data_IF_889580825056
#
_entry.id   IF_889580825056
#
_cell.length_a   1.000
_cell.length_b   1.000
_cell.length_c   1.000
_cell.angle_alpha   90.00
_cell.angle_beta   90.00
_cell.angle_gamma   90.00
#
_symmetry.space_group_name_H-M   'P 1'
#
loop_
_entity.id
_entity.type
_entity.pdbx_description
1 polymer ?
#
# COMPACT_ATOMS: atom_id res chain seq x y z
N UNK A 1 32.31 24.62 25.24
CA UNK A 1 31.90 24.84 24.30
C UNK A 1 31.60 26.44 24.27
N UNK A 2 32.19 26.95 23.45
CA UNK A 2 31.62 28.82 23.23
C UNK A 2 30.57 28.86 22.88
N UNK A 3 29.86 30.35 23.59
CA UNK A 3 28.55 30.65 22.94
C UNK A 3 28.25 30.41 21.47
N UNK A 4 29.44 30.45 20.85
CA UNK A 4 29.39 30.63 19.60
C UNK A 4 28.90 29.50 18.89
N UNK A 5 29.59 28.14 19.44
CA UNK A 5 29.97 27.22 19.05
C UNK A 5 28.34 26.42 19.41
N UNK A 6 27.35 26.88 20.80
CA UNK A 6 26.43 26.76 20.73
C UNK A 6 25.66 27.42 19.91
N UNK A 7 25.47 28.44 19.95
CA UNK A 7 24.37 28.88 18.46
C UNK A 7 24.45 28.89 17.11
N UNK A 8 25.94 27.90 16.65
CA UNK A 8 25.94 27.30 15.28
C UNK A 8 25.38 26.07 15.17
N UNK A 9 25.74 25.41 16.06
CA UNK A 9 24.83 23.92 16.57
C UNK A 9 23.34 23.93 16.66
N UNK A 10 22.59 25.10 17.50
CA UNK A 10 20.84 25.09 17.38
C UNK A 10 20.67 25.54 15.61
N UNK A 11 21.56 26.50 15.31
CA UNK A 11 20.82 27.00 14.21
C UNK A 11 21.53 25.64 13.13
N UNK A 12 22.06 25.16 12.97
CA UNK A 12 22.33 23.80 11.85
C UNK A 12 21.11 22.53 12.32
N UNK A 13 20.82 22.54 13.72
CA UNK A 13 19.75 21.25 13.96
C UNK A 13 18.64 21.87 13.71
N UNK A 14 18.07 23.53 13.71
CA UNK A 14 16.42 24.11 12.78
C UNK A 14 16.36 24.46 11.60
N UNK A 15 17.71 23.70 10.70
CA UNK A 15 17.80 24.39 9.21
C UNK A 15 17.69 22.39 8.94
N UNK A 16 18.14 21.50 9.52
CA UNK A 16 18.31 20.11 9.23
C UNK A 16 16.55 19.72 9.64
N UNK A 17 15.75 20.39 10.45
CA UNK A 17 14.75 19.66 11.17
C UNK A 17 13.60 20.47 10.07
N UNK A 18 13.61 21.70 9.67
CA UNK A 18 12.73 22.31 8.48
C UNK A 18 12.90 22.15 7.20
N UNK A 19 14.01 21.03 6.91
CA UNK A 19 14.48 20.63 5.40
C UNK A 19 13.64 19.41 5.06
N UNK A 20 13.81 18.24 6.72
CA UNK A 20 12.95 17.29 6.88
C UNK A 20 11.52 17.45 6.26
N UNK A 21 10.86 18.22 7.46
CA UNK A 21 9.92 19.02 7.69
C UNK A 21 9.44 19.19 6.03
N UNK A 22 10.18 19.61 5.44
CA UNK A 22 9.66 20.16 3.97
C UNK A 22 10.04 18.78 2.82
N UNK A 23 10.48 17.90 3.06
CA UNK A 23 11.08 17.18 2.43
C UNK A 23 9.43 16.20 2.84
N UNK A 24 8.75 15.97 3.88
CA UNK A 24 7.76 15.48 3.86
C UNK A 24 6.51 15.81 3.71
N UNK A 25 6.29 17.30 3.58
CA UNK A 25 5.22 18.05 3.29
C UNK A 25 5.08 18.08 1.69
N UNK A 26 6.49 18.17 1.22
CA UNK A 26 6.19 17.87 -0.51
C UNK A 26 6.53 16.46 -1.59
N UNK A 27 6.11 15.64 -0.12
CA UNK A 27 5.83 13.93 -0.27
C UNK A 27 7.22 13.35 -1.24
N UNK A 28 8.05 13.84 -0.34
CA UNK A 28 9.63 13.14 -0.97
C UNK A 28 9.56 12.25 -0.08
N UNK A 29 9.56 12.51 0.93
CA UNK A 29 9.67 11.74 2.16
C UNK A 29 8.69 11.10 2.80
N UNK A 30 8.50 9.97 3.05
CA UNK A 30 7.54 9.35 3.92
C UNK A 30 7.62 8.51 4.90
N UNK A 31 6.77 8.56 6.48
CA UNK A 31 7.22 8.05 7.28
C UNK A 31 7.23 6.24 7.03
N UNK A 32 8.29 5.45 7.35
CA UNK A 32 8.30 3.78 7.25
C UNK A 32 7.07 3.41 8.04
N UNK A 33 6.07 3.76 8.97
CA UNK A 33 4.88 3.00 9.63
C UNK A 33 3.79 3.35 8.66
N UNK A 34 3.81 4.35 7.90
CA UNK A 34 2.82 4.56 6.84
C UNK A 34 2.74 3.79 5.77
N UNK A 35 4.19 3.54 4.92
CA UNK A 35 3.88 2.27 4.03
C UNK A 35 3.95 1.38 4.72
N UNK A 36 4.21 0.66 5.96
CA UNK A 36 4.22 -0.67 6.41
C UNK A 36 2.32 -0.63 6.24
N UNK A 37 1.73 0.33 6.87
CA UNK A 37 0.28 -0.25 6.99
C UNK A 37 -0.67 0.14 5.39
N UNK A 38 0.26 0.80 4.67
CA UNK A 38 -0.47 0.55 3.08
C UNK A 38 -0.20 -0.74 2.84
N UNK A 39 0.76 -1.36 2.65
CA UNK A 39 1.39 -2.81 2.12
C UNK A 39 0.39 -3.30 3.27
N UNK A 40 0.20 -3.60 4.77
CA UNK A 40 -0.67 -4.27 5.12
C UNK A 40 -2.26 -4.50 4.53
N UNK A 41 -2.44 -3.22 4.27
CA UNK A 41 -3.53 -3.17 4.01
C UNK A 41 -3.71 -3.95 2.48
N UNK A 42 -3.06 -3.68 1.47
CA UNK A 42 -3.00 -4.02 0.26
C UNK A 42 -2.64 -5.81 0.38
N UNK A 43 -1.95 -6.29 0.85
CA UNK A 43 -1.98 -7.81 1.16
C UNK A 43 -2.98 -8.54 2.16
N UNK A 44 -4.05 -7.44 2.67
CA UNK A 44 -5.33 -8.28 3.30
C UNK A 44 -6.65 -8.48 2.57
N UNK A 45 -6.88 -7.49 1.49
CA UNK A 45 -7.53 -7.47 0.61
C UNK A 45 -7.04 -8.16 -1.04
N UNK A 46 -5.89 -9.03 -1.02
CA UNK A 46 -5.27 -9.79 -2.03
C UNK A 46 -5.54 -11.21 -1.28
N UNK A 47 -5.51 -11.44 0.17
CA UNK A 47 -5.47 -12.41 0.63
C UNK A 47 -7.04 -12.75 1.23
N UNK A 48 -8.08 -12.02 1.10
CA UNK A 48 -9.39 -12.12 1.35
C UNK A 48 -10.08 -12.39 -0.09
N UNK A 49 -9.83 -11.89 -0.88
CA UNK A 49 -9.95 -12.30 -2.55
C UNK A 49 -9.85 -13.65 -2.81
N UNK A 50 -8.35 -13.90 -2.67
CA UNK A 50 -7.76 -15.51 -2.87
C UNK A 50 -8.77 -16.50 -2.41
N UNK A 51 -9.28 -16.48 -1.00
CA UNK A 51 -9.40 -17.05 -0.08
C UNK A 51 -11.25 -16.93 -0.22
N UNK A 52 -11.71 -16.41 -0.99
CA UNK A 52 -12.81 -16.32 -1.52
C UNK A 52 -12.95 -17.21 -2.84
N UNK A 53 -12.21 -17.63 -3.41
CA UNK A 53 -12.65 -18.35 -4.97
C UNK A 53 -12.74 -19.64 -4.79
N UNK A 54 -12.64 -20.16 -3.94
CA UNK A 54 -13.12 -22.05 -3.94
C UNK A 54 -14.88 -21.72 -3.37
N UNK A 55 -15.34 -20.75 -2.61
CA UNK A 55 -16.78 -20.45 -2.01
C UNK A 55 -17.55 -19.97 -3.44
N UNK A 56 -16.75 -19.05 -4.51
CA UNK A 56 -17.57 -18.76 -5.46
C UNK A 56 -17.28 -19.24 -6.39
N UNK A 57 -16.63 -20.73 -6.68
CA UNK A 57 -16.61 -21.49 -7.49
C UNK A 57 -17.20 -22.74 -7.15
N UNK A 58 -16.86 -23.07 -5.93
CA UNK A 58 -16.68 -24.71 -5.75
C UNK A 58 -18.33 -25.46 -6.09
N UNK A 59 -19.57 -24.73 -6.00
CA UNK A 59 -20.49 -25.09 -6.68
C UNK A 59 -20.95 -25.25 -8.34
N UNK A 60 -20.45 -24.49 -8.75
CA UNK A 60 -20.10 -24.52 -10.53
C UNK A 60 -19.28 -25.01 -11.00
N UNK A 61 -18.65 -25.52 -10.54
CA UNK A 61 -17.17 -26.82 -11.09
C UNK A 61 -17.92 -28.12 -10.68
N UNK A 62 -18.76 -28.36 -9.57
CA UNK A 62 -19.32 -30.06 -9.80
C UNK A 62 -19.55 -30.43 -11.16
N UNK A 63 -18.82 -31.76 -11.12
CA UNK A 63 -19.02 -32.32 -12.64
C UNK A 63 -18.85 -31.85 -14.08
N UNK A 64 -17.99 -30.66 -13.36
CA UNK A 64 -17.02 -29.87 -14.79
C UNK A 64 -15.70 -31.04 -15.08
N UNK A 65 -15.56 -30.92 -16.42
CA UNK A 65 -14.15 -31.30 -16.94
C UNK A 65 -13.17 -30.46 -16.54
N UNK A 66 -12.15 -31.32 -16.01
CA UNK A 66 -10.64 -30.80 -16.03
C UNK A 66 -10.28 -29.41 -16.63
N UNK A 67 -10.20 -29.58 -17.62
CA UNK A 67 -10.17 -27.94 -18.71
C UNK A 67 -10.79 -26.61 -18.17
N UNK A 68 -12.19 -27.21 -17.92
CA UNK A 68 -12.95 -25.71 -17.79
C UNK A 68 -12.73 -25.32 -16.02
N UNK A 69 -12.60 -26.29 -15.20
CA UNK A 69 -12.19 -26.42 -13.87
C UNK A 69 -10.92 -25.35 -14.08
N UNK A 70 -9.55 -25.22 -14.51
CA UNK A 70 -8.32 -25.21 -14.53
C UNK A 70 -8.67 -23.38 -14.80
N UNK A 71 -9.34 -23.75 -16.31
CA UNK A 71 -9.80 -22.16 -17.07
C UNK A 71 -10.45 -21.12 -16.00
N UNK A 72 -11.67 -22.31 -15.33
CA UNK A 72 -12.29 -21.17 -14.48
C UNK A 72 -11.84 -20.61 -13.07
N UNK A 73 -10.52 -21.35 -12.55
CA UNK A 73 -9.71 -20.77 -11.35
C UNK A 73 -8.88 -20.08 -11.64
N UNK A 74 -8.25 -20.18 -12.95
CA UNK A 74 -7.27 -19.26 -13.68
C UNK A 74 -7.61 -17.70 -13.93
N UNK A 75 -8.96 -17.52 -14.31
CA UNK A 75 -9.68 -16.31 -14.78
C UNK A 75 -10.33 -15.89 -13.66
N UNK A 76 -10.71 -16.39 -12.61
CA UNK A 76 -10.84 -15.63 -11.01
C UNK A 76 -9.69 -15.36 -10.85
N UNK A 77 -8.61 -16.20 -10.48
CA UNK A 77 -7.27 -15.17 -9.86
C UNK A 77 -6.16 -14.23 -10.77
N UNK A 78 -7.18 -14.20 -12.58
CA UNK A 78 -6.78 -12.85 -12.83
C UNK A 78 -7.11 -12.32 -12.73
N UNK A 79 -8.60 -12.35 -13.10
CA UNK A 79 -9.07 -11.01 -12.25
C UNK A 79 -9.35 -10.27 -10.89
N UNK A 80 -9.15 -11.24 -10.00
CA UNK A 80 -8.64 -10.66 -8.50
C UNK A 80 -7.38 -9.97 -8.25
N UNK A 81 -6.47 -10.29 -8.98
CA UNK A 81 -5.26 -9.87 -9.16
C UNK A 81 -4.94 -8.17 -10.10
N UNK A 82 -6.35 -8.14 -11.62
CA UNK A 82 -6.25 -7.40 -12.15
C UNK A 82 -6.70 -6.12 -11.32
N UNK A 83 -8.08 -6.28 -10.77
CA UNK A 83 -8.68 -5.71 -9.93
C UNK A 83 -7.70 -4.73 -8.98
N UNK A 84 -6.90 -5.43 -8.23
CA UNK A 84 -5.66 -4.85 -7.68
C UNK A 84 -4.48 -4.32 -7.93
N UNK A 85 -4.45 -4.43 -9.43
CA UNK A 85 -3.27 -3.86 -10.08
C UNK A 85 -3.38 -2.40 -11.14
N UNK A 86 -5.04 -1.92 -10.51
CA UNK A 86 -5.15 -0.77 -10.74
C UNK A 86 -4.33 0.43 -10.04
N UNK A 87 -3.97 1.45 -10.49
CA UNK A 87 -3.25 2.55 -9.91
C UNK A 87 -3.98 3.49 -8.80
N UNK A 88 -5.20 3.45 -9.91
CA UNK A 88 -6.70 4.30 -8.89
C UNK A 88 -6.58 3.95 -7.63
N UNK A 89 -6.80 2.51 -6.91
CA UNK A 89 -6.88 2.86 -5.72
C UNK A 89 -5.85 2.53 -4.85
N UNK A 90 -4.12 2.88 -5.21
CA UNK A 90 -3.68 3.31 -4.61
C UNK A 90 -3.29 4.63 -4.27
N UNK A 91 -3.80 5.37 -4.93
CA UNK A 91 -4.07 7.03 -4.80
C UNK A 91 -4.92 7.65 -4.18
N UNK A 92 -6.43 6.73 -3.92
CA UNK A 92 -7.36 6.96 -3.11
C UNK A 92 -6.94 7.24 -1.62
N UNK A 93 -6.64 6.15 -1.14
CA UNK A 93 -5.99 6.35 0.61
C UNK A 93 -5.18 7.20 1.04
N UNK A 94 -3.86 7.67 -0.08
CA UNK A 94 -3.22 8.74 -0.01
C UNK A 94 -3.84 9.88 0.04
N UNK A 95 -5.01 10.32 -0.52
CA UNK A 95 -5.72 11.32 0.10
C UNK A 95 -6.75 11.66 0.63
N UNK A 96 -6.57 10.53 1.58
CA UNK A 96 -7.66 10.53 2.47
C UNK A 96 -6.83 10.66 4.22
N UNK A 97 -5.42 10.13 3.78
CA UNK A 97 -4.72 10.95 5.05
C UNK A 97 -3.80 11.58 5.56
N UNK A 98 -4.37 12.84 4.22
CA UNK A 98 -3.48 13.68 4.19
C UNK A 98 -4.52 15.19 4.84
N UNK A 99 -5.36 14.83 4.83
CA UNK A 99 -6.77 15.96 5.52
C UNK A 99 -6.75 15.65 7.12
N UNK A 100 -5.96 15.53 7.60
CA UNK A 100 -5.46 15.69 9.38
C UNK A 100 -4.42 16.26 9.91
#
# INVERSE_FOLDING_TARGET
MSFAEAHALRENYVARKAKLDFEVASGALVEIEVVGQEVEACFAVVRERLLSIPGKLADKLVGRERAYIENAILAEISEALEEISSPADLTKDVARKGSK
#
